data_IF_746104093565
#
_entry.id   IF_746104093565
#
_cell.length_a   1.000
_cell.length_b   1.000
_cell.length_c   1.000
_cell.angle_alpha   90.00
_cell.angle_beta   90.00
_cell.angle_gamma   90.00
#
_symmetry.space_group_name_H-M   'P 1'
#
loop_
_entity.id
_entity.type
_entity.pdbx_description
1 polymer ?
#
# COMPACT_ATOMS: atom_id res chain seq x y z
N UNK A 1 7.34 -8.13 -19.44
CA UNK A 1 7.64 -9.55 -19.52
C UNK A 1 7.95 -10.14 -20.26
N UNK A 2 7.54 -9.79 -21.87
CA UNK A 2 7.95 -10.35 -23.33
C UNK A 2 9.06 -9.95 -23.68
N UNK A 3 9.52 -8.76 -23.59
CA UNK A 3 10.78 -8.18 -23.60
C UNK A 3 12.19 -8.87 -23.08
N UNK A 4 11.97 -9.44 -21.76
CA UNK A 4 12.70 -10.15 -21.10
C UNK A 4 12.77 -11.57 -21.23
N UNK A 5 11.54 -11.95 -21.95
CA UNK A 5 11.99 -13.52 -21.73
C UNK A 5 12.59 -13.64 -23.49
N UNK A 6 12.30 -12.50 -24.95
CA UNK A 6 13.29 -12.69 -25.54
C UNK A 6 14.69 -12.30 -25.70
N UNK A 7 15.26 -11.61 -24.42
CA UNK A 7 16.14 -11.45 -24.61
C UNK A 7 17.50 -12.63 -23.60
N UNK A 8 16.51 -12.92 -22.58
CA UNK A 8 17.14 -14.15 -21.61
C UNK A 8 17.12 -15.57 -22.12
N UNK A 9 16.68 -15.75 -23.58
CA UNK A 9 16.25 -16.71 -24.11
C UNK A 9 15.26 -17.68 -24.00
N UNK A 10 14.26 -17.36 -23.53
CA UNK A 10 13.12 -18.17 -22.92
C UNK A 10 12.78 -18.43 -21.62
N UNK A 11 13.10 -17.65 -20.40
CA UNK A 11 13.35 -17.80 -19.21
C UNK A 11 11.63 -18.61 -18.64
N UNK A 12 11.56 -19.49 -17.87
CA UNK A 12 10.63 -19.44 -17.53
C UNK A 12 10.00 -18.63 -16.38
N UNK A 13 8.96 -17.91 -16.40
CA UNK A 13 8.80 -16.75 -15.53
C UNK A 13 7.94 -17.08 -14.83
N UNK A 14 8.28 -16.49 -13.38
CA UNK A 14 7.32 -16.72 -12.04
C UNK A 14 6.76 -15.64 -11.96
N UNK A 15 5.39 -15.95 -11.66
CA UNK A 15 4.62 -14.52 -11.76
C UNK A 15 4.42 -14.36 -9.91
N UNK A 16 5.46 -14.88 -8.89
CA UNK A 16 4.98 -14.63 -7.68
C UNK A 16 5.86 -13.97 -7.02
N UNK A 17 5.79 -13.19 -5.83
CA UNK A 17 6.59 -12.68 -4.71
C UNK A 17 6.55 -13.29 -4.01
N UNK A 18 6.79 -14.85 -3.88
CA UNK A 18 7.17 -15.93 -2.85
C UNK A 18 9.32 -16.33 -3.04
N UNK A 19 9.30 -16.71 -2.04
CA UNK A 19 10.91 -17.00 -2.13
C UNK A 19 11.03 -17.76 -2.75
N UNK A 20 12.36 -17.49 -4.17
CA UNK A 20 12.39 -18.60 -5.06
C UNK A 20 13.87 -19.36 -4.90
N UNK A 21 14.86 -19.25 -3.59
CA UNK A 21 15.86 -19.47 -3.24
C UNK A 21 16.14 -21.04 -3.94
N UNK A 22 15.01 -22.02 -3.72
CA UNK A 22 14.99 -23.42 -4.10
C UNK A 22 15.04 -23.35 -5.61
N UNK A 23 15.04 -22.60 -6.60
CA UNK A 23 15.25 -22.83 -7.75
C UNK A 23 16.27 -22.31 -8.65
N UNK A 24 17.52 -21.64 -7.19
CA UNK A 24 18.83 -21.37 -7.60
C UNK A 24 19.97 -22.47 -8.11
N UNK A 25 19.64 -23.83 -7.66
CA UNK A 25 20.30 -24.85 -8.06
C UNK A 25 19.25 -25.59 -8.68
N UNK A 26 17.97 -25.33 -9.14
CA UNK A 26 17.43 -26.14 -9.85
C UNK A 26 17.90 -26.25 -11.44
N UNK A 27 17.65 -27.41 -12.01
CA UNK A 27 17.95 -27.12 -13.82
C UNK A 27 17.06 -26.46 -14.66
N UNK A 28 17.73 -25.32 -15.46
CA UNK A 28 16.80 -24.54 -16.14
C UNK A 28 17.21 -23.14 -16.11
N UNK A 29 16.45 -22.15 -16.72
CA UNK A 29 16.72 -20.86 -16.41
C UNK A 29 15.07 -20.05 -16.17
N UNK A 30 15.29 -19.55 -14.71
CA UNK A 30 13.80 -18.94 -13.77
C UNK A 30 14.08 -17.17 -14.24
N UNK A 31 12.43 -17.11 -14.06
CA UNK A 31 13.12 -15.36 -13.94
C UNK A 31 11.29 -14.65 -13.21
N UNK A 32 11.95 -14.40 -12.00
CA UNK A 32 11.06 -13.78 -11.09
C UNK A 32 10.40 -12.55 -11.25
N UNK A 33 8.99 -11.96 -11.87
CA UNK A 33 8.88 -10.17 -12.34
C UNK A 33 7.57 -10.32 -11.32
N UNK A 34 7.71 -9.30 -10.47
CA UNK A 34 6.42 -8.27 -9.99
C UNK A 34 7.11 -6.88 -9.84
N UNK A 35 5.89 -6.31 -9.53
CA UNK A 35 6.03 -4.67 -9.14
C UNK A 35 6.41 -4.30 -7.41
N UNK A 36 7.27 -3.54 -7.86
CA UNK A 36 7.78 -2.96 -6.56
C UNK A 36 7.33 -1.50 -6.31
N UNK A 37 7.45 -0.79 -5.63
CA UNK A 37 7.13 0.39 -5.54
C UNK A 37 8.05 1.43 -4.73
N UNK A 38 7.96 2.68 -5.42
CA UNK A 38 9.81 3.40 -4.56
C UNK A 38 9.08 4.13 -3.60
N UNK A 39 10.15 3.64 -2.04
CA UNK A 39 10.21 4.20 -1.06
C UNK A 39 10.25 5.61 -1.32
N UNK A 40 9.51 6.76 -0.81
CA UNK A 40 10.32 8.34 -1.10
C UNK A 40 10.96 8.53 -0.06
N UNK A 41 11.73 9.81 -1.18
CA UNK A 41 12.93 10.52 -0.16
C UNK A 41 12.04 11.61 0.28
N UNK A 42 13.02 11.95 1.29
CA UNK A 42 12.46 13.51 2.20
C UNK A 42 12.29 14.76 1.01
N UNK A 43 11.26 15.32 0.97
CA UNK A 43 10.98 16.74 0.03
C UNK A 43 12.06 17.22 0.37
N UNK A 44 12.79 18.32 -0.33
CA UNK A 44 13.83 19.51 0.31
C UNK A 44 12.98 20.56 0.62
N UNK A 45 11.77 20.67 -0.11
CA UNK A 45 10.19 22.01 -0.13
C UNK A 45 9.42 21.60 0.40
N UNK A 46 9.37 22.37 1.95
CA UNK A 46 8.79 22.61 2.93
C UNK A 46 7.36 23.21 2.38
N UNK A 47 7.63 24.49 1.85
CA UNK A 47 6.78 25.24 1.61
C UNK A 47 5.85 24.88 0.88
N UNK A 48 4.43 25.50 1.39
CA UNK A 48 2.59 25.08 0.43
C UNK A 48 2.66 25.23 -0.49
N UNK A 49 2.87 26.59 -0.89
CA UNK A 49 2.96 27.03 -2.18
C UNK A 49 3.57 26.57 -3.95
N UNK A 50 4.28 25.95 -3.43
CA UNK A 50 5.47 24.43 -4.28
C UNK A 50 4.52 24.11 -4.95
N UNK A 51 4.23 23.91 -5.87
CA UNK A 51 3.52 22.97 -6.93
C UNK A 51 3.06 21.56 -6.57
N UNK A 52 2.70 20.72 -6.02
CA UNK A 52 2.72 19.21 -5.90
C UNK A 52 3.20 18.43 -6.26
N UNK A 53 2.91 18.37 -7.79
CA UNK A 53 4.20 17.37 -9.13
C UNK A 53 5.72 17.87 -8.97
N UNK A 54 6.10 19.00 -8.30
CA UNK A 54 7.41 19.51 -8.04
C UNK A 54 7.88 18.82 -6.47
N UNK A 55 7.23 18.49 -5.55
CA UNK A 55 7.22 18.04 -4.41
C UNK A 55 7.20 16.46 -4.74
N UNK A 56 6.67 15.98 -5.42
CA UNK A 56 6.54 14.38 -5.98
C UNK A 56 7.71 14.22 -6.91
N UNK A 57 7.99 14.76 -8.17
CA UNK A 57 9.43 14.51 -8.24
C UNK A 57 10.47 14.61 -7.56
N UNK A 58 11.05 15.01 -7.13
CA UNK A 58 12.33 15.18 -5.90
C UNK A 58 12.07 13.78 -4.67
N UNK A 59 10.25 13.39 -4.31
CA UNK A 59 9.69 12.73 -3.24
C UNK A 59 10.39 11.18 -3.86
N UNK A 60 10.59 10.97 -5.76
CA UNK A 60 10.68 10.13 -6.25
C UNK A 60 11.48 10.00 -7.16
N UNK A 61 12.56 10.88 -7.17
CA UNK A 61 14.12 10.98 -7.76
C UNK A 61 15.00 10.84 -6.58
N UNK A 62 15.81 9.82 -7.52
CA UNK A 62 17.49 9.37 -6.81
C UNK A 62 16.66 8.25 -5.97
N UNK A 63 15.89 7.42 -6.28
CA UNK A 63 15.03 6.67 -5.04
C UNK A 63 16.22 5.01 -5.20
N UNK A 64 16.77 4.56 -3.49
CA UNK A 64 17.34 3.40 -3.81
C UNK A 64 16.75 2.36 -2.94
N UNK A 65 15.62 2.92 -1.97
CA UNK A 65 15.23 2.04 -1.20
C UNK A 65 13.64 1.61 -2.07
N UNK A 66 13.08 0.45 -2.31
CA UNK A 66 11.58 -0.27 -2.75
C UNK A 66 11.25 -1.15 -1.93
N UNK A 67 9.88 -1.08 -1.85
CA UNK A 67 8.99 -2.20 -1.35
C UNK A 67 7.65 -2.80 -2.02
N UNK A 68 7.82 -4.47 -2.02
CA UNK A 68 6.54 -4.85 -2.39
C UNK A 68 5.83 -5.51 -1.23
N UNK A 69 4.79 -5.59 -1.78
CA UNK A 69 3.93 -6.59 -0.39
C UNK A 69 2.80 -6.99 -1.38
N UNK A 70 2.46 -8.62 -0.67
CA UNK A 70 1.65 -9.49 -1.09
C UNK A 70 0.78 -9.72 0.09
N UNK A 71 -0.69 -10.06 -0.31
CA UNK A 71 -1.50 -10.61 0.48
C UNK A 71 -1.25 -11.71 1.23
N UNK A 72 -2.07 -11.90 2.19
CA UNK A 72 -1.70 -13.33 2.83
C UNK A 72 -2.66 -13.39 3.62
N UNK A 73 -3.48 -14.65 3.41
CA UNK A 73 -4.60 -15.24 4.29
C UNK A 73 -3.84 -16.18 4.88
N UNK A 74 -4.85 -15.85 6.38
CA UNK A 74 -4.21 -16.58 7.93
C UNK A 74 -5.85 -16.81 8.55
N UNK A 75 -5.58 -18.03 8.88
CA UNK A 75 -6.99 -18.52 10.28
C UNK A 75 -5.92 -18.89 10.97
N UNK A 76 -6.73 -19.09 12.55
CA UNK A 76 -6.57 -19.70 13.41
C UNK A 76 -5.49 -18.15 14.82
N UNK A 77 -5.66 -17.22 14.20
CA UNK A 77 -5.43 -15.81 14.83
C UNK A 77 -5.93 -15.38 15.55
N UNK A 78 -5.42 -14.52 16.59
CA UNK A 78 -6.22 -13.81 17.45
C UNK A 78 -7.67 -13.22 17.01
N UNK A 79 -7.61 -12.29 15.40
CA UNK A 79 -8.33 -11.55 15.11
C UNK A 79 -9.53 -12.54 14.32
N UNK A 80 -9.20 -13.84 13.83
CA UNK A 80 -10.06 -14.47 13.46
C UNK A 80 -11.15 -15.71 14.24
N UNK A 81 -10.32 -15.58 15.85
CA UNK A 81 -11.17 -16.23 17.01
C UNK A 81 -11.79 -15.03 17.30
N UNK A 82 -11.93 -13.81 17.28
CA UNK A 82 -13.14 -12.60 17.42
C UNK A 82 -14.29 -13.05 16.11
N UNK A 83 -13.51 -13.01 14.94
CA UNK A 83 -15.02 -13.10 14.15
C UNK A 83 -14.38 -13.36 12.52
N UNK A 84 -14.32 -14.36 12.05
CA UNK A 84 -13.68 -15.29 10.72
C UNK A 84 -13.99 -14.82 9.59
N UNK A 85 -13.92 -13.25 9.09
CA UNK A 85 -14.33 -12.89 7.72
C UNK A 85 -13.07 -12.66 7.15
N UNK A 86 -12.95 -12.35 5.70
CA UNK A 86 -12.45 -11.80 4.95
C UNK A 86 -11.56 -11.10 5.76
N UNK A 87 -12.07 -9.59 5.93
CA UNK A 87 -11.39 -8.63 6.36
C UNK A 87 -10.12 -9.30 7.31
N UNK A 88 -10.46 -10.41 8.63
CA UNK A 88 -9.50 -10.58 9.57
C UNK A 88 -9.05 -12.00 9.10
N UNK A 89 -9.32 -12.60 8.17
CA UNK A 89 -7.72 -13.54 7.54
C UNK A 89 -6.67 -12.83 6.90
N UNK A 90 -7.40 -11.41 6.40
CA UNK A 90 -6.27 -10.60 5.56
C UNK A 90 -4.81 -10.18 5.83
N UNK A 91 -3.82 -10.32 5.68
CA UNK A 91 -2.53 -9.45 6.04
C UNK A 91 -1.88 -9.31 5.32
N UNK A 92 -1.09 -8.78 5.06
CA UNK A 92 0.08 -7.63 4.05
C UNK A 92 0.99 -8.40 4.72
N UNK A 93 2.15 -8.78 3.90
CA UNK A 93 3.60 -9.00 3.96
C UNK A 93 4.20 -8.16 3.86
N UNK A 94 4.50 -7.25 3.77
CA UNK A 94 6.08 -5.74 3.10
C UNK A 94 7.43 -6.85 3.39
N UNK A 95 7.94 -6.39 2.18
CA UNK A 95 9.66 -6.35 2.70
C UNK A 95 10.24 -5.07 1.55
N UNK A 96 11.18 -4.70 2.03
CA UNK A 96 12.00 -3.89 1.36
C UNK A 96 13.39 -4.42 0.44
N UNK A 97 13.70 -3.66 -0.30
CA UNK A 97 14.59 -3.72 -1.42
C UNK A 97 15.84 -2.51 -1.68
N UNK A 98 17.01 -3.11 -1.65
CA UNK A 98 17.56 -1.36 -1.35
C UNK A 98 18.79 -2.00 -2.53
N UNK A 99 18.81 -1.09 -3.45
CA UNK A 99 19.52 -0.99 -4.37
C UNK A 99 20.86 -1.07 -4.72
N UNK A 100 21.64 -1.08 -5.12
CA UNK A 100 23.36 -0.99 -5.06
C UNK A 100 23.61 0.44 -5.70
N UNK A 101 22.79 1.08 -6.73
CA UNK A 101 22.70 2.29 -7.43
C UNK A 101 21.45 3.18 -6.72
N UNK A 102 21.10 4.34 -6.98
CA UNK A 102 19.76 5.07 -6.74
C UNK A 102 19.36 4.84 -8.17
N UNK A 103 18.23 5.12 -8.60
CA UNK A 103 17.90 5.33 -9.92
C UNK A 103 16.71 7.16 -10.34
N UNK A 104 16.64 7.57 -11.13
CA UNK A 104 17.67 6.92 -12.26
C UNK A 104 18.99 6.93 -12.16
N UNK A 105 19.72 6.51 -12.49
CA UNK A 105 21.24 6.16 -12.80
C UNK A 105 21.41 6.39 -14.55
N UNK A 106 23.10 5.70 -14.90
CA UNK A 106 23.55 5.97 -15.62
C UNK A 106 22.83 4.06 -16.68
N UNK A 107 22.44 3.23 -15.62
CA UNK A 107 21.93 1.99 -16.58
C UNK A 107 20.05 2.15 -15.85
N UNK A 108 19.14 1.75 -16.57
CA UNK A 108 17.74 1.75 -16.12
C UNK A 108 17.52 0.25 -15.14
N UNK A 109 18.76 -0.14 -14.57
CA UNK A 109 18.25 -1.28 -13.92
C UNK A 109 19.83 -1.30 -13.12
N UNK A 110 19.27 -1.76 -11.87
CA UNK A 110 20.66 -2.06 -11.22
C UNK A 110 20.38 -3.44 -9.98
N UNK A 111 21.55 -4.14 -9.16
CA UNK A 111 21.31 -5.30 -8.45
C UNK A 111 20.73 -4.81 -6.92
N UNK A 112 20.29 -5.79 -6.36
CA UNK A 112 19.41 -5.53 -5.41
C UNK A 112 20.79 -6.18 -4.71
N UNK A 113 20.76 -5.10 -3.42
CA UNK A 113 22.05 -5.65 -2.39
C UNK A 113 21.37 -6.34 -1.38
N UNK A 114 20.28 -5.49 -0.51
CA UNK A 114 19.67 -6.11 0.53
C UNK A 114 18.09 -6.07 0.53
N UNK A 115 17.69 -6.99 1.01
CA UNK A 115 16.29 -7.36 1.15
C UNK A 115 15.91 -7.49 2.63
N UNK A 116 15.21 -7.12 3.29
CA UNK A 116 14.50 -7.16 4.89
C UNK A 116 13.53 -8.64 5.21
N UNK A 117 14.00 -8.76 6.08
CA UNK A 117 12.87 -9.40 7.05
C UNK A 117 11.82 -9.25 6.49
N UNK A 118 10.51 -9.81 6.48
CA UNK A 118 9.41 -9.98 5.95
C UNK A 118 8.65 -8.61 7.29
N UNK A 119 7.60 -8.03 6.94
CA UNK A 119 7.05 -7.40 7.82
C UNK A 119 5.67 -7.36 7.65
N UNK A 120 5.21 -7.92 8.85
CA UNK A 120 3.65 -8.24 9.04
C UNK A 120 2.72 -7.42 9.20
N UNK A 121 1.67 -6.79 8.31
CA UNK A 121 0.69 -5.90 8.72
C UNK A 121 -0.43 -6.79 9.28
N UNK A 122 -1.12 -6.27 10.10
CA UNK A 122 -2.30 -7.28 10.67
C UNK A 122 -3.38 -6.96 10.04
N UNK A 123 -4.78 -7.31 9.90
CA UNK A 123 -6.00 -6.46 9.59
C UNK A 123 -6.32 -4.89 9.93
N UNK A 124 -6.28 -5.12 11.27
CA UNK A 124 -6.45 -3.40 11.86
C UNK A 124 -5.76 -2.62 11.51
N UNK A 125 -4.36 -2.56 11.66
CA UNK A 125 -2.97 -1.97 10.87
C UNK A 125 -3.65 -1.68 9.21
N UNK A 126 -3.62 -2.87 8.68
CA UNK A 126 -4.56 -2.63 7.29
C UNK A 126 -4.99 -1.72 7.00
N UNK A 127 -6.50 -1.73 7.84
CA UNK A 127 -7.63 -0.81 7.53
C UNK A 127 -7.34 0.69 8.39
N UNK A 128 -6.20 0.92 9.00
CA UNK A 128 -5.93 1.99 9.35
C UNK A 128 -5.21 3.04 7.81
N UNK A 129 -4.14 1.92 7.28
CA UNK A 129 -3.19 2.48 6.54
C UNK A 129 -4.36 2.56 5.31
N UNK A 130 -5.31 1.97 5.00
CA UNK A 130 -6.27 1.84 4.19
C UNK A 130 -7.21 3.43 4.07
N UNK A 131 -7.60 3.56 5.23
CA UNK A 131 -8.48 4.53 5.33
C UNK A 131 -7.99 5.86 5.12
N UNK A 132 -6.03 6.21 5.96
CA UNK A 132 -5.50 7.06 5.77
C UNK A 132 -5.65 7.65 4.36
N UNK A 133 -5.00 6.04 3.60
CA UNK A 133 -4.59 6.66 2.02
C UNK A 133 -5.81 7.05 1.37
N UNK A 134 -6.89 6.49 1.50
CA UNK A 134 -8.36 7.11 1.39
C UNK A 134 -8.58 8.30 1.20
N UNK A 135 -8.72 8.95 2.30
CA UNK A 135 -8.95 10.01 2.94
C UNK A 135 -7.86 11.00 2.31
N UNK A 136 -6.66 10.81 2.27
CA UNK A 136 -4.89 11.51 1.72
C UNK A 136 -5.69 11.65 0.10
N UNK A 137 -6.04 10.29 -0.46
CA UNK A 137 -6.59 10.57 -1.71
C UNK A 137 -7.47 11.44 -2.44
N UNK A 138 -8.64 11.83 -1.67
CA UNK A 138 -9.62 12.42 -1.66
C UNK A 138 -9.52 13.51 -1.38
N UNK A 139 -8.72 14.00 -0.47
CA UNK A 139 -8.31 15.61 -0.11
C UNK A 139 -7.02 15.96 -1.32
N UNK A 140 -6.15 15.37 -1.59
CA UNK A 140 -5.50 15.72 -3.05
C UNK A 140 -6.10 16.48 -4.02
N UNK A 141 -7.02 15.35 -4.60
CA UNK A 141 -7.98 15.24 -5.86
C UNK A 141 -8.93 16.55 -5.40
N UNK A 142 -9.78 17.07 -4.05
CA UNK A 142 -10.59 18.29 -3.51
C UNK A 142 -9.30 19.55 -4.43
N UNK A 143 -8.40 18.98 -3.49
CA UNK A 143 -7.54 20.24 -4.20
C UNK A 143 -7.16 20.74 -4.91
N UNK A 144 -6.89 19.51 -6.22
CA UNK A 144 -6.79 19.91 -7.66
C UNK A 144 -7.80 20.34 -8.13
N UNK A 145 -9.36 20.18 -7.26
CA UNK A 145 -10.67 20.87 -8.17
C UNK A 145 -10.21 22.62 -8.13
N UNK A 146 -9.37 22.76 -7.41
CA UNK A 146 -9.11 24.91 -7.05
C UNK A 146 -8.41 24.88 -8.07
N UNK A 147 -7.10 23.82 -8.87
CA UNK A 147 -6.12 24.01 -9.71
C UNK A 147 -6.62 24.02 -11.26
N UNK A 148 -7.57 22.84 -11.42
CA UNK A 148 -7.83 22.77 -12.62
C UNK A 148 -9.41 21.84 -12.54
N UNK A 149 -10.26 22.86 -12.17
CA UNK A 149 -11.92 22.14 -12.18
C UNK A 149 -12.39 21.07 -12.94
N UNK A 150 -11.85 21.43 -14.24
CA UNK A 150 -12.52 20.12 -15.11
C UNK A 150 -12.49 19.24 -15.37
N UNK A 151 -11.35 18.32 -15.26
CA UNK A 151 -10.93 17.48 -14.93
C UNK A 151 -10.98 16.51 -13.35
N UNK A 152 -10.93 17.10 -12.45
CA UNK A 152 -10.66 17.26 -11.36
C UNK A 152 -11.93 16.70 -10.45
N UNK A 153 -12.92 17.45 -11.07
CA UNK A 153 -14.56 17.49 -10.57
C UNK A 153 -14.91 15.98 -10.97
N UNK A 154 -14.76 15.45 -11.77
CA UNK A 154 -15.49 13.75 -12.58
C UNK A 154 -14.45 12.91 -11.17
N UNK A 155 -13.34 13.06 -11.59
CA UNK A 155 -12.43 12.27 -10.64
C UNK A 155 -12.93 12.36 -9.22
N UNK A 156 -12.87 13.11 -8.22
CA UNK A 156 -13.42 13.43 -7.04
C UNK A 156 -14.69 13.12 -7.14
N UNK A 157 -16.03 13.15 -8.05
CA UNK A 157 -17.31 12.65 -7.65
C UNK A 157 -17.16 11.66 -7.43
N UNK A 158 -16.73 10.60 -8.35
CA UNK A 158 -16.56 8.98 -8.14
C UNK A 158 -15.26 8.94 -7.40
N UNK A 159 -14.97 9.10 -6.73
CA UNK A 159 -14.34 8.81 -5.36
C UNK A 159 -14.98 8.71 -4.19
N UNK A 160 -15.80 9.85 -4.05
CA UNK A 160 -17.09 10.65 -3.18
C UNK A 160 -18.10 9.54 -3.08
N UNK A 161 -18.19 9.21 -4.47
CA UNK A 161 -19.66 8.10 -4.75
C UNK A 161 -18.81 7.09 -3.85
N UNK A 162 -17.91 6.52 -4.50
CA UNK A 162 -17.45 4.84 -4.02
C UNK A 162 -17.24 4.94 -2.40
N UNK A 163 -16.86 5.72 -2.00
CA UNK A 163 -16.98 6.14 -0.53
C UNK A 163 -18.37 6.08 0.52
N UNK A 164 -18.93 7.09 -0.63
CA UNK A 164 -20.58 7.07 0.34
C UNK A 164 -21.21 5.92 -0.52
N UNK A 165 -21.35 5.19 -1.05
CA UNK A 165 -21.85 4.32 -1.68
C UNK A 165 -21.32 2.37 -1.73
N UNK A 166 -20.42 2.47 -1.24
CA UNK A 166 -19.51 0.98 -1.14
C UNK A 166 -19.86 0.07 -1.47
N UNK A 167 -20.37 -0.72 -3.17
CA UNK A 167 -21.13 -1.25 -3.35
C UNK A 167 -20.64 -2.75 -3.17
N UNK A 168 -19.04 -2.60 -3.08
CA UNK A 168 -18.37 -3.91 -3.36
C UNK A 168 -17.76 -4.32 -2.02
N UNK A 169 -17.22 -3.07 -1.19
CA UNK A 169 -16.56 -4.04 0.00
C UNK A 169 -16.67 -3.55 1.35
N UNK A 170 -18.24 -3.20 1.08
CA UNK A 170 -18.67 -2.85 2.17
C UNK A 170 -18.44 -1.80 3.33
N UNK A 171 -17.74 -0.60 2.92
CA UNK A 171 -17.59 0.28 2.94
C UNK A 171 -17.19 0.24 4.59
N UNK A 172 -17.04 1.55 5.48
CA UNK A 172 -17.17 1.85 6.64
C UNK A 172 -17.77 0.58 8.14
N UNK A 173 -18.90 0.06 7.44
CA UNK A 173 -19.12 -1.10 8.26
C UNK A 173 -18.49 -2.18 8.40
N UNK A 174 -17.64 -2.25 7.37
CA UNK A 174 -16.77 -3.47 8.07
C UNK A 174 -15.58 -3.41 8.80
N UNK A 175 -15.33 -1.79 8.94
CA UNK A 175 -14.29 -1.94 10.19
C UNK A 175 -14.97 -1.93 11.68
N UNK A 176 -16.48 -1.98 11.90
CA UNK A 176 -16.91 -1.97 13.07
C UNK A 176 -16.74 -2.99 14.13
N UNK A 177 -16.33 -3.83 13.46
CA UNK A 177 -15.62 -5.49 13.89
C UNK A 177 -14.69 -4.88 15.22
N UNK A 178 -13.69 -3.83 14.71
CA UNK A 178 -12.55 -3.37 15.85
C UNK A 178 -13.33 -2.38 16.53
N UNK A 179 -13.91 -1.83 16.98
CA UNK A 179 -14.64 -1.34 17.76
C UNK A 179 -15.51 -1.98 18.92
N UNK A 180 -15.46 -3.23 18.49
CA UNK A 180 -16.10 -4.65 19.39
C UNK A 180 -15.65 -5.12 20.53
N UNK A 181 -16.09 -5.05 21.56
CA UNK A 181 -15.76 -5.62 22.90
C UNK A 181 -14.63 -6.96 23.32
N UNK A 182 -15.29 -7.77 21.99
CA UNK A 182 -14.55 -8.96 21.80
C UNK A 182 -13.10 -8.57 21.30
N UNK A 183 -13.05 -7.67 20.20
CA UNK A 183 -11.79 -6.82 19.99
C UNK A 183 -10.65 -6.07 21.10
N UNK A 184 -11.64 -5.26 21.99
CA UNK A 184 -10.96 -4.31 22.84
C UNK A 184 -10.10 -5.25 23.66
N UNK A 185 -10.30 -6.59 24.01
CA UNK A 185 -10.26 -7.40 25.06
C UNK A 185 -8.48 -8.33 24.57
N UNK A 186 -8.69 -8.36 23.15
CA UNK A 186 -7.47 -9.09 22.22
C UNK A 186 -6.30 -8.06 22.16
N UNK A 187 -6.54 -6.54 22.31
CA UNK A 187 -5.38 -5.85 21.87
C UNK A 187 -4.59 -5.53 22.92
N UNK A 188 -3.10 -5.23 22.14
CA UNK A 188 -2.50 -4.89 23.27
C UNK A 188 -2.36 -3.14 23.31
N UNK A 189 -1.09 -2.61 23.43
CA UNK A 189 -1.09 -1.47 23.43
C UNK A 189 -0.88 -0.52 22.24
N UNK A 190 -0.43 -1.09 21.31
CA UNK A 190 -0.18 -0.28 20.02
C UNK A 190 -1.61 -0.30 19.47
N UNK A 191 -2.36 -1.69 19.36
CA UNK A 191 -3.62 -1.84 18.62
C UNK A 191 -4.67 -1.40 19.15
N UNK A 192 -4.52 -0.83 20.73
CA UNK A 192 -5.54 0.21 21.22
C UNK A 192 -5.24 1.36 20.79
N UNK A 193 -4.10 2.32 20.29
CA UNK A 193 -4.02 3.82 19.93
C UNK A 193 -4.26 3.21 18.36
N UNK A 194 -3.76 1.92 17.42
CA UNK A 194 -4.45 2.18 15.73
C UNK A 194 -5.80 1.85 15.82
N UNK A 195 -6.63 1.41 16.94
CA UNK A 195 -8.34 1.11 16.83
C UNK A 195 -8.83 2.76 17.05
N UNK A 196 -8.05 3.33 17.94
CA UNK A 196 -8.54 5.11 18.18
C UNK A 196 -7.93 5.75 16.56
N UNK A 197 -6.90 5.71 16.10
CA UNK A 197 -6.62 6.21 15.08
C UNK A 197 -7.75 5.56 14.05
N UNK A 198 -8.30 4.34 13.83
CA UNK A 198 -9.10 4.36 12.70
C UNK A 198 -10.32 5.01 13.21
N UNK A 199 -10.96 4.99 14.28
CA UNK A 199 -12.07 5.67 14.68
C UNK A 199 -11.88 7.14 14.18
N UNK A 200 -10.73 7.78 14.57
CA UNK A 200 -10.64 9.58 14.46
C UNK A 200 -11.10 9.34 12.98
N UNK A 201 -10.12 8.53 12.18
CA UNK A 201 -10.21 8.57 10.30
C UNK A 201 -11.17 8.80 9.72
N UNK A 202 -12.37 7.65 10.30
CA UNK A 202 -13.68 7.79 9.87
C UNK A 202 -14.55 8.40 10.22
N UNK A 203 -14.21 9.16 11.24
CA UNK A 203 -14.96 10.44 11.89
C UNK A 203 -14.11 11.64 11.22
N UNK A 204 -13.50 11.70 10.68
CA UNK A 204 -12.89 13.04 10.02
C UNK A 204 -13.40 12.87 8.14
N UNK A 205 -13.38 11.38 8.02
CA UNK A 205 -13.86 11.22 6.96
C UNK A 205 -15.69 11.23 6.58
N UNK A 206 -16.19 11.27 7.45
CA UNK A 206 -17.58 11.55 7.58
C UNK A 206 -17.34 13.23 7.45
N UNK A 207 -16.68 13.86 7.95
CA UNK A 207 -16.95 15.13 8.25
C UNK A 207 -16.42 16.10 7.22
N UNK A 208 -15.59 15.36 6.65
CA UNK A 208 -15.19 16.10 5.51
C UNK A 208 -15.85 15.91 4.35
N UNK A 209 -16.66 14.67 4.19
CA UNK A 209 -17.76 14.67 2.78
C UNK A 209 -19.06 15.33 2.99
N UNK A 210 -19.28 15.65 4.07
CA UNK A 210 -20.79 16.44 4.73
C UNK A 210 -20.81 17.99 4.09
N UNK A 211 -19.77 18.26 4.19
CA UNK A 211 -19.59 19.93 3.54
C UNK A 211 -18.91 19.71 1.88
#
# INVERSE_FOLDING_TARGET
MQRMQQIYGGPEAIMSMDDCSHLKDAPGRYMQVFNVDPIPTPCPFEDAHVNPAIKDYYRHYNIRDFEYSRVEERKDTKWTSVKDTELMRTWIVKRTVVTYERLPGILRSTQIISTSPPIYVNPLRRSVDQMQRKNAELMETALLVLLDRLHAVKKLSGEILGVVRPAVMGGVSNYEVFFSDECARIYDSEEKQLAMQLSALIIEQVEFLNF
#
